data_IF_862695562273
#
_entry.id   IF_862695562273
#
_cell.length_a   1.000
_cell.length_b   1.000
_cell.length_c   1.000
_cell.angle_alpha   90.00
_cell.angle_beta   90.00
_cell.angle_gamma   90.00
#
_symmetry.space_group_name_H-M   'P 1'
#
loop_
_entity.id
_entity.type
_entity.pdbx_description
1 polymer ?
#
# COMPACT_ATOMS: atom_id res chain seq x y z
N UNK A 1 -6.82 15.37 -8.95
CA UNK A 1 -8.64 15.28 -8.65
C UNK A 1 -8.70 15.22 -7.19
N UNK A 2 -10.19 16.06 -6.77
CA UNK A 2 -9.92 16.03 -5.02
C UNK A 2 -10.25 15.18 -4.19
N UNK A 3 -9.76 15.10 -3.21
CA UNK A 3 -9.80 14.06 -2.06
C UNK A 3 -11.33 13.04 -1.71
N UNK A 4 -12.14 14.22 -1.83
CA UNK A 4 -13.45 13.82 -1.50
C UNK A 4 -13.88 12.58 -2.38
N UNK A 5 -13.37 13.36 -4.20
CA UNK A 5 -14.20 12.22 -5.60
C UNK A 5 -13.25 10.94 -5.25
N UNK A 6 -12.00 10.81 -4.68
CA UNK A 6 -11.18 9.65 -4.57
C UNK A 6 -11.72 8.77 -3.42
N UNK A 7 -12.13 9.35 -2.42
CA UNK A 7 -12.67 8.80 -1.29
C UNK A 7 -13.84 8.00 -2.05
N UNK A 8 -14.58 8.61 -2.69
CA UNK A 8 -16.21 7.88 -3.32
C UNK A 8 -16.11 6.79 -4.12
N UNK A 9 -14.65 7.31 -5.03
CA UNK A 9 -14.83 6.16 -5.91
C UNK A 9 -14.22 4.85 -5.30
N UNK A 10 -13.41 4.86 -4.08
CA UNK A 10 -13.09 3.58 -3.35
C UNK A 10 -14.17 3.34 -2.67
N UNK A 11 -14.70 3.99 -1.73
CA UNK A 11 -15.94 3.11 -1.08
C UNK A 11 -16.73 2.50 -2.08
N UNK A 12 -16.78 2.49 -3.43
CA UNK A 12 -17.89 2.23 -4.69
C UNK A 12 -17.15 0.44 -5.18
N UNK A 13 -15.70 1.57 -5.26
CA UNK A 13 -15.07 0.10 -5.85
C UNK A 13 -14.83 -0.55 -4.52
N UNK A 14 -14.97 -1.08 -3.54
CA UNK A 14 -14.86 -1.80 -2.09
C UNK A 14 -15.93 -1.99 -1.88
N UNK A 15 -16.87 -1.69 -2.07
CA UNK A 15 -18.45 -2.10 -2.13
C UNK A 15 -18.59 -1.77 -0.54
N UNK A 16 -18.35 -0.51 -0.05
CA UNK A 16 -18.29 -0.06 1.41
C UNK A 16 -19.13 1.04 1.74
N UNK A 17 -20.43 0.90 0.76
CA UNK A 17 -21.57 2.03 1.00
C UNK A 17 -22.38 1.61 1.95
N UNK A 18 -22.47 0.68 2.17
CA UNK A 18 -23.29 0.20 3.63
C UNK A 18 -22.93 0.30 4.80
N UNK A 19 -21.68 1.02 4.96
CA UNK A 19 -21.14 1.32 6.02
C UNK A 19 -20.95 2.69 6.20
N UNK A 20 -21.66 3.11 7.83
CA UNK A 20 -21.55 4.15 8.01
C UNK A 20 -20.01 5.05 7.72
N UNK A 21 -20.10 6.29 7.56
CA UNK A 21 -18.91 7.05 7.50
C UNK A 21 -17.85 6.79 8.56
N UNK A 22 -17.73 6.82 9.63
CA UNK A 22 -16.72 6.27 10.30
C UNK A 22 -15.92 4.73 9.77
N UNK A 23 -17.19 4.23 9.69
CA UNK A 23 -16.48 2.92 9.16
C UNK A 23 -16.08 2.62 8.08
N UNK A 24 -16.41 3.28 7.06
CA UNK A 24 -16.07 3.63 5.47
C UNK A 24 -14.23 3.86 5.72
N UNK A 25 -14.17 5.23 6.60
CA UNK A 25 -12.67 5.46 6.99
C UNK A 25 -11.68 4.92 7.51
N UNK A 26 -12.04 4.10 8.67
CA UNK A 26 -11.45 2.99 9.46
C UNK A 26 -11.22 2.07 8.50
N UNK A 27 -11.59 1.64 7.49
CA UNK A 27 -11.62 0.41 6.65
C UNK A 27 -10.84 0.92 5.77
N UNK A 28 -11.21 2.14 4.86
CA UNK A 28 -9.88 2.81 4.05
C UNK A 28 -8.36 2.63 4.54
N UNK A 29 -8.47 3.17 5.81
CA UNK A 29 -6.91 3.53 6.55
C UNK A 29 -6.68 2.04 6.43
N UNK A 30 -7.45 0.92 7.32
CA UNK A 30 -6.91 -0.45 7.67
C UNK A 30 -6.40 -0.71 6.01
N UNK A 31 -7.20 -1.12 5.03
CA UNK A 31 -6.82 -1.19 4.00
C UNK A 31 -5.30 -0.40 3.50
N UNK A 32 -5.08 0.64 3.39
CA UNK A 32 -3.82 1.41 2.96
C UNK A 32 -2.52 0.94 3.78
N UNK A 33 -2.89 0.74 5.25
CA UNK A 33 -1.78 0.10 5.79
C UNK A 33 -1.68 -1.05 5.64
N UNK A 34 -2.44 -1.91 5.01
CA UNK A 34 -2.49 -3.41 4.90
C UNK A 34 -1.50 -3.69 3.40
N UNK A 35 -2.11 -2.29 2.37
CA UNK A 35 -1.47 -3.08 1.34
C UNK A 35 -0.09 -2.21 1.65
N UNK A 36 0.38 -0.96 2.55
CA UNK A 36 1.60 -1.01 2.73
C UNK A 36 2.39 -1.60 3.54
N UNK A 37 1.72 -2.39 4.18
CA UNK A 37 2.31 -3.71 5.01
C UNK A 37 3.00 -4.80 3.67
N UNK A 38 1.83 -5.19 3.12
CA UNK A 38 1.99 -6.27 1.62
C UNK A 38 3.38 -5.34 0.61
N UNK A 39 3.41 -4.19 0.71
CA UNK A 39 4.14 -3.76 -0.11
C UNK A 39 5.63 -3.99 0.33
N UNK A 40 5.70 -3.74 1.52
CA UNK A 40 6.94 -4.17 2.81
C UNK A 40 7.63 -5.50 2.50
N UNK A 41 6.48 -6.18 2.85
CA UNK A 41 6.82 -8.06 2.62
C UNK A 41 7.42 -8.34 1.18
N UNK A 42 6.77 -7.85 0.07
CA UNK A 42 6.90 -8.18 -1.41
C UNK A 42 8.39 -7.22 -1.49
N UNK A 43 8.87 -6.07 -1.04
CA UNK A 43 9.98 -5.63 -1.64
C UNK A 43 11.29 -6.34 -0.53
N UNK A 44 11.09 -7.04 0.54
CA UNK A 44 11.91 -7.61 1.61
C UNK A 44 12.06 -9.49 0.31
N UNK A 45 10.94 -9.77 0.14
CA UNK A 45 10.99 -10.87 -0.87
C UNK A 45 12.31 -10.92 -1.74
N UNK A 46 12.03 -9.53 -2.41
CA UNK A 46 12.70 -9.25 -3.72
C UNK A 46 14.19 -8.91 -3.51
N UNK A 47 14.84 -8.05 -2.80
CA UNK A 47 15.83 -7.89 -2.61
C UNK A 47 16.50 -8.58 -1.24
N UNK A 48 15.93 -9.11 -0.87
CA UNK A 48 16.62 -9.84 0.55
C UNK A 48 16.94 -8.68 1.79
N UNK A 49 17.11 -9.71 2.31
CA UNK A 49 17.77 -8.86 4.29
C UNK A 49 18.46 -7.18 4.19
N UNK A 50 19.76 -7.80 3.65
CA UNK A 50 20.88 -7.00 3.84
C UNK A 50 20.35 -5.39 2.58
N UNK A 51 19.64 -5.62 1.72
CA UNK A 51 18.96 -4.53 0.89
C UNK A 51 17.82 -4.12 1.73
N UNK A 52 17.20 -5.20 1.84
CA UNK A 52 15.69 -4.53 3.01
C UNK A 52 15.89 -2.96 4.38
N UNK A 53 17.40 -4.06 5.01
CA UNK A 53 17.83 -3.12 5.78
C UNK A 53 18.32 -1.79 5.48
N UNK A 54 18.98 -1.07 4.18
CA UNK A 54 19.44 -0.59 3.86
C UNK A 54 17.95 0.25 3.31
N UNK A 55 17.21 0.09 3.12
CA UNK A 55 15.90 0.68 2.45
C UNK A 55 15.31 0.87 3.81
N UNK A 56 15.02 0.32 4.89
CA UNK A 56 14.39 0.94 6.35
C UNK A 56 15.53 1.97 7.10
N UNK A 57 16.84 1.58 6.89
CA UNK A 57 17.34 3.12 7.20
C UNK A 57 17.38 4.00 6.30
N UNK A 58 17.30 4.22 5.01
CA UNK A 58 17.24 5.35 4.41
C UNK A 58 15.65 6.31 4.94
N UNK A 59 14.83 5.47 5.34
CA UNK A 59 14.02 6.26 5.57
C UNK A 59 14.13 6.94 6.90
N UNK A 60 15.31 6.63 7.79
CA UNK A 60 15.45 7.73 8.92
C UNK A 60 16.49 9.37 8.72
N UNK A 61 16.96 8.73 7.08
CA UNK A 61 17.75 9.94 6.27
C UNK A 61 16.94 10.46 5.70
N UNK A 62 15.34 10.54 5.72
CA UNK A 62 14.53 11.51 4.90
C UNK A 62 13.77 10.72 3.26
N UNK A 63 13.13 11.31 3.09
CA UNK A 63 11.69 10.94 2.19
C UNK A 63 13.12 10.85 0.55
N UNK A 64 13.61 12.01 0.59
CA UNK A 64 14.63 11.94 -1.13
C UNK A 64 14.98 11.01 -0.80
N UNK A 65 15.69 10.57 -0.06
CA UNK A 65 16.77 9.55 0.64
C UNK A 65 16.42 7.98 0.65
N UNK A 66 15.36 7.85 1.01
CA UNK A 66 14.30 6.57 0.89
C UNK A 66 13.32 6.56 -0.80
N UNK A 67 13.06 7.30 -0.89
CA UNK A 67 13.20 7.37 -2.70
C UNK A 67 13.98 6.91 -3.54
N UNK A 68 14.91 7.64 -3.41
CA UNK A 68 16.50 7.16 -4.12
C UNK A 68 16.91 5.74 -4.26
N UNK A 69 16.44 5.30 -2.89
CA UNK A 69 17.04 3.77 -2.32
C UNK A 69 16.29 3.07 -2.88
N UNK A 70 15.26 3.23 -2.94
CA UNK A 70 13.69 2.43 -3.50
C UNK A 70 13.78 2.31 -4.89
N UNK A 71 14.41 3.42 -5.75
CA UNK A 71 14.38 3.15 -7.22
C UNK A 71 15.32 2.68 -7.89
N UNK A 72 16.63 2.26 -6.88
CA UNK A 72 17.75 1.87 -6.90
C UNK A 72 17.47 0.60 -6.66
N UNK A 73 16.86 -0.01 -5.94
CA UNK A 73 16.76 -1.57 -5.50
C UNK A 73 15.88 -1.98 -5.90
N UNK A 74 14.80 -1.55 -6.32
CA UNK A 74 13.72 -2.12 -6.57
C UNK A 74 12.96 -0.91 -8.41
N UNK A 75 13.95 -1.34 -8.98
CA UNK A 75 13.18 0.18 -10.06
C UNK A 75 11.88 -0.16 -10.64
N UNK A 76 11.06 -1.01 -10.54
CA UNK A 76 10.16 -2.05 -11.14
C UNK A 76 8.68 -1.60 -9.47
N UNK A 77 9.44 -0.65 -8.60
CA UNK A 77 8.73 -0.38 -7.43
C UNK A 77 6.99 0.26 -7.60
N UNK A 78 6.68 0.77 -8.67
CA UNK A 78 5.23 1.00 -8.51
C UNK A 78 4.00 -0.18 -9.23
N UNK A 79 5.24 -0.88 -10.23
CA UNK A 79 4.50 -2.24 -10.70
C UNK A 79 4.21 -3.19 -9.17
N UNK A 80 5.62 -3.10 -8.51
CA UNK A 80 5.65 -3.88 -7.35
C UNK A 80 4.28 -3.02 -6.29
N UNK A 81 4.13 -1.78 -6.41
CA UNK A 81 2.91 -1.30 -5.52
C UNK A 81 1.36 -2.11 -5.80
N UNK A 82 1.62 -1.44 -7.22
CA UNK A 82 0.10 -2.23 -7.83
C UNK A 82 -0.09 -4.02 -8.00
N UNK A 83 0.81 -4.82 -8.01
CA UNK A 83 0.81 -6.03 -7.89
C UNK A 83 0.10 -6.18 -6.25
N UNK A 84 0.96 -5.77 -5.15
CA UNK A 84 0.90 -5.61 -3.58
C UNK A 84 -0.46 -5.36 -3.20
N UNK A 85 -0.91 -3.93 -3.94
CA UNK A 85 -2.38 -3.69 -3.55
C UNK A 85 -3.47 -4.23 -4.17
N UNK A 86 -3.37 -5.05 -5.21
CA UNK A 86 -4.32 -5.77 -5.90
C UNK A 86 -4.52 -7.30 -4.71
N UNK A 87 -3.07 -7.45 -4.58
CA UNK A 87 -3.11 -8.70 -3.60
C UNK A 87 -4.27 -8.28 -1.89
N UNK A 88 -4.30 -7.68 -1.66
CA UNK A 88 -5.01 -7.18 -0.59
C UNK A 88 -6.32 -6.69 -0.95
N UNK A 89 -6.30 -6.06 -2.10
CA UNK A 89 -7.93 -5.71 -2.17
C UNK A 89 -9.04 -7.09 -2.59
N UNK A 90 -7.83 -8.29 -3.59
CA UNK A 90 -8.59 -9.12 -3.93
C UNK A 90 -9.07 -10.22 -2.48
N UNK A 91 -8.15 -10.00 -1.62
CA UNK A 91 -8.38 -11.03 -0.13
C UNK A 91 -8.96 -9.85 0.53
N UNK A 92 -9.30 -9.23 0.45
CA UNK A 92 -10.38 -8.25 1.36
C UNK A 92 -11.88 -8.52 0.43
N UNK A 93 -12.03 -8.71 -0.54
CA UNK A 93 -13.24 -8.44 -1.83
C UNK A 93 -13.51 -10.39 -1.36
N UNK A 94 -12.40 -11.61 -0.77
CA UNK A 94 -12.91 -12.56 -1.17
C UNK A 94 -12.66 -12.81 0.57
N UNK A 95 -12.76 -12.29 1.43
CA UNK A 95 -13.03 -12.46 2.62
C UNK A 95 -14.53 -12.03 3.23
N UNK A 96 -15.03 -10.95 2.34
CA UNK A 96 -16.43 -10.41 2.32
C UNK A 96 -17.45 -10.85 1.51
N UNK A 97 -17.52 -12.31 1.19
CA UNK A 97 -18.55 -13.22 0.53
C UNK A 97 -18.96 -13.96 1.36
#
# INVERSE_FOLDING_TARGET
MDSETIFKQLITELGLESLNEEDQERTLLTLAESIQKQFFVDAYERVGKDQFEALEASLKMGEDFYVTTLKHLIPDYEEMFQVSRKKVIDAYKGSSQ
#
